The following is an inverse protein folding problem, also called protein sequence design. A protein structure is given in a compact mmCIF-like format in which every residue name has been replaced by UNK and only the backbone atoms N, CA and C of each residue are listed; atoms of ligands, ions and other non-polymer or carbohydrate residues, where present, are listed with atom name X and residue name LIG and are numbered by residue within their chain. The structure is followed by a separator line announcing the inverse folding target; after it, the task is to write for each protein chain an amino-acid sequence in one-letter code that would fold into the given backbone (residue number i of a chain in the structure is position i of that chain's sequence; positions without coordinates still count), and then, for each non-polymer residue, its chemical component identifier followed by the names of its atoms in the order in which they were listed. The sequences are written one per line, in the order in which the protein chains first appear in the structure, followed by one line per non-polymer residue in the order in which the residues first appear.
data_IF_556997087438
#
_entry.id   IF_556997087438
#
_cell.length_a   1.000
_cell.length_b   1.000
_cell.length_c   1.000
_cell.angle_alpha   90.00
_cell.angle_beta   90.00
_cell.angle_gamma   90.00
#
_symmetry.space_group_name_H-M   'P 1'
#
loop_
_entity.id
_entity.type
_entity.pdbx_description
1 polymer ?
#
# COMPACT_ATOMS: atom_id res chain seq x y z
N UNK A 1 2.52 49.78 58.08
CA UNK A 1 3.39 50.06 56.82
C UNK A 1 3.56 48.98 56.59
N UNK A 2 3.30 47.54 56.38
CA UNK A 2 3.41 45.95 55.68
C UNK A 2 2.90 46.04 54.16
N UNK A 3 1.72 46.96 54.26
CA UNK A 3 0.84 46.52 53.25
C UNK A 3 1.44 47.22 51.57
N UNK A 4 1.83 48.22 51.56
CA UNK A 4 2.59 49.28 51.01
C UNK A 4 3.85 48.67 50.65
N UNK A 5 4.76 47.80 51.24
CA UNK A 5 5.75 46.89 50.68
C UNK A 5 5.32 45.84 49.66
N UNK A 6 4.19 45.19 50.29
CA UNK A 6 3.76 44.22 49.81
C UNK A 6 3.36 44.43 48.50
N UNK A 7 2.45 45.43 48.25
CA UNK A 7 1.99 45.70 46.66
C UNK A 7 3.13 46.35 45.59
N UNK A 8 4.27 46.65 46.57
CA UNK A 8 5.17 47.15 45.37
C UNK A 8 6.20 45.88 44.88
N UNK A 9 6.19 44.65 45.64
CA UNK A 9 6.64 43.20 45.38
C UNK A 9 5.88 42.61 44.59
N UNK A 10 4.12 43.19 44.44
CA UNK A 10 4.04 42.66 43.60
C UNK A 10 3.53 43.09 42.14
N UNK A 11 4.41 44.27 42.26
CA UNK A 11 3.96 45.18 41.01
C UNK A 11 5.55 44.66 40.18
N UNK A 12 4.98 43.58 38.77
CA UNK A 12 5.41 43.15 37.79
C UNK A 12 6.03 42.11 37.79
N UNK A 13 7.48 41.50 38.60
CA UNK A 13 8.53 40.39 38.14
C UNK A 13 7.56 39.49 38.48
N UNK A 14 7.17 39.56 39.84
CA UNK A 14 6.66 38.10 40.75
C UNK A 14 5.31 37.81 40.25
N UNK A 15 4.50 38.30 40.14
CA UNK A 15 3.42 38.17 38.92
C UNK A 15 3.72 37.83 37.68
N UNK A 16 4.50 38.09 36.99
CA UNK A 16 5.55 37.48 35.87
C UNK A 16 5.68 36.20 36.23
N UNK A 17 6.79 35.64 37.23
CA UNK A 17 7.40 34.56 37.80
C UNK A 17 6.19 33.83 37.90
N UNK A 18 4.76 34.50 38.65
CA UNK A 18 4.17 33.01 39.05
C UNK A 18 3.18 32.66 37.67
N UNK A 19 2.89 33.38 36.96
CA UNK A 19 2.14 33.03 34.95
C UNK A 19 3.27 32.06 34.57
N UNK A 20 4.56 32.64 34.72
CA UNK A 20 5.76 31.43 33.74
C UNK A 20 5.56 30.09 34.41
N UNK A 21 5.75 30.36 35.98
CA UNK A 21 6.09 28.69 36.72
C UNK A 21 4.48 28.59 36.13
N UNK A 22 3.43 28.97 36.66
CA UNK A 22 2.22 28.37 35.99
C UNK A 22 2.38 27.76 34.92
N UNK A 23 2.76 28.10 33.70
CA UNK A 23 2.52 27.88 32.33
C UNK A 23 4.17 26.75 31.86
N UNK A 24 4.75 26.78 33.16
CA UNK A 24 5.65 25.80 32.82
C UNK A 24 5.60 24.71 33.05
N UNK A 25 5.29 24.70 34.38
CA UNK A 25 4.23 23.77 35.15
C UNK A 25 3.46 22.89 34.58
N UNK A 26 2.45 23.53 34.04
CA UNK A 26 1.15 22.96 32.94
C UNK A 26 2.08 22.36 32.14
N UNK A 27 3.28 23.29 31.43
CA UNK A 27 3.95 22.55 29.60
C UNK A 27 4.27 21.33 30.86
N UNK A 28 5.04 20.92 31.39
CA UNK A 28 5.66 20.09 32.29
C UNK A 28 5.04 18.70 32.84
N UNK A 29 3.84 19.29 33.64
CA UNK A 29 2.67 18.14 33.64
C UNK A 29 1.97 17.57 32.31
N UNK A 30 2.15 18.61 31.56
CA UNK A 30 1.04 18.06 30.37
C UNK A 30 2.01 17.47 29.25
N UNK A 31 3.85 17.63 29.03
CA UNK A 31 4.32 16.45 28.65
C UNK A 31 4.72 15.39 29.40
N UNK A 32 4.86 15.81 30.97
CA UNK A 32 4.60 13.93 31.30
C UNK A 32 3.65 13.15 31.36
N UNK A 33 2.43 14.02 31.13
CA UNK A 33 1.09 13.44 30.65
C UNK A 33 0.84 12.68 29.50
N UNK A 34 1.50 13.48 28.74
CA UNK A 34 2.05 13.06 27.35
C UNK A 34 2.52 11.61 27.09
N UNK A 35 4.11 12.32 28.12
CA UNK A 35 4.89 11.20 28.17
C UNK A 35 4.19 9.40 29.17
N UNK A 36 3.37 9.81 30.04
CA UNK A 36 2.61 9.03 30.33
C UNK A 36 1.77 8.12 30.12
N UNK A 37 0.88 9.15 29.22
CA UNK A 37 -0.13 9.06 28.33
C UNK A 37 0.78 8.20 27.52
N UNK A 38 1.17 8.68 26.49
CA UNK A 38 3.19 7.49 26.16
C UNK A 38 3.67 6.88 26.91
N UNK A 39 2.92 6.11 27.60
CA UNK A 39 3.13 4.89 27.59
C UNK A 39 2.93 4.61 26.38
N UNK A 40 3.85 3.96 25.59
CA UNK A 40 3.49 3.43 24.10
C UNK A 40 2.83 1.98 24.66
N UNK A 41 1.69 2.06 24.64
CA UNK A 41 0.49 1.59 23.74
C UNK A 41 1.49 1.39 22.59
N UNK A 42 2.01 0.48 22.64
CA UNK A 42 1.70 -0.48 21.32
C UNK A 42 0.56 -0.12 21.77
N UNK A 43 -0.36 -0.11 20.40
CA UNK A 43 -1.78 -0.12 20.02
C UNK A 43 -0.95 -1.60 18.94
N UNK A 44 -0.79 -2.58 19.82
CA UNK A 44 -1.62 -4.18 19.48
C UNK A 44 -2.86 -3.08 19.38
N UNK A 45 -2.93 -2.61 18.12
CA UNK A 45 -3.81 -3.15 16.59
C UNK A 45 -2.88 -4.46 16.74
N UNK A 46 -3.92 -5.58 17.57
CA UNK A 46 -3.92 -6.88 16.89
C UNK A 46 -4.89 -6.29 15.37
N UNK A 47 -3.47 -5.92 14.05
CA UNK A 47 -4.07 -6.46 13.00
C UNK A 47 -4.16 -7.97 13.52
N UNK A 48 -5.87 -7.88 13.60
CA UNK A 48 -5.75 -9.22 13.08
C UNK A 48 -5.69 -9.61 12.11
N UNK A 49 -4.74 -10.34 12.62
CA UNK A 49 -3.85 -10.78 11.13
C UNK A 49 -4.46 -12.17 10.53
N UNK A 50 -5.24 -11.54 9.25
CA UNK A 50 -5.58 -12.30 8.51
C UNK A 50 -4.46 -13.21 7.75
N UNK A 51 -4.60 -14.52 8.02
CA UNK A 51 -3.13 -14.63 7.15
C UNK A 51 -3.56 -14.84 5.89
N UNK A 52 -2.38 -14.23 5.28
CA UNK A 52 -2.06 -14.46 3.99
C UNK A 52 -2.88 -15.16 3.14
N UNK A 53 -3.91 -15.32 2.33
CA UNK A 53 -5.12 -16.30 1.59
C UNK A 53 -5.07 -16.15 0.14
N UNK A 54 -4.18 -17.21 -0.48
CA UNK A 54 -4.55 -17.66 -1.74
C UNK A 54 -5.43 -17.55 -2.11
N UNK A 55 -6.50 -16.89 -2.31
CA UNK A 55 -8.29 -16.99 -3.06
C UNK A 55 -7.86 -18.33 -4.09
N UNK A 56 -9.06 -19.30 -3.88
CA UNK A 56 -8.96 -20.67 -4.85
C UNK A 56 -9.81 -20.25 -5.76
N UNK A 57 -10.16 -20.90 -7.04
CA UNK A 57 -10.90 -20.37 -8.35
C UNK A 57 -12.49 -20.76 -7.42
N UNK A 58 -12.76 -21.72 -6.44
CA UNK A 58 -13.70 -22.51 -6.10
C UNK A 58 -14.76 -21.31 -4.98
N UNK A 59 -13.92 -20.32 -4.82
CA UNK A 59 -14.54 -19.01 -4.09
C UNK A 59 -15.48 -18.16 -5.27
N UNK A 60 -15.46 -18.07 -6.37
CA UNK A 60 -16.27 -17.23 -7.58
C UNK A 60 -17.21 -17.98 -7.78
N UNK A 61 -18.31 -18.68 -7.43
CA UNK A 61 -19.68 -19.32 -8.07
C UNK A 61 -19.77 -17.98 -9.02
N UNK A 62 -19.44 -18.22 -10.42
CA UNK A 62 -19.85 -17.20 -10.86
C UNK A 62 -20.87 -16.56 -11.16
N UNK A 63 -22.46 -17.00 -10.01
CA UNK A 63 -23.47 -16.49 -10.12
C UNK A 63 -23.85 -15.45 -8.99
N UNK A 64 -22.98 -15.28 -8.60
CA UNK A 64 -23.26 -14.31 -7.34
C UNK A 64 -23.11 -12.87 -7.50
N UNK A 65 -23.96 -12.11 -7.60
CA UNK A 65 -23.74 -10.54 -7.61
C UNK A 65 -22.74 -10.25 -6.33
N UNK A 66 -21.48 -10.86 -6.39
CA UNK A 66 -20.54 -10.17 -5.51
C UNK A 66 -19.72 -8.89 -6.03
N UNK A 67 -19.92 -8.14 -5.39
CA UNK A 67 -19.17 -6.81 -5.30
C UNK A 67 -17.36 -6.94 -5.85
N UNK A 68 -17.08 -6.66 -6.56
CA UNK A 68 -15.51 -7.12 -7.05
C UNK A 68 -14.96 -5.22 -6.47
N UNK A 69 -13.70 -5.69 -6.51
CA UNK A 69 -12.28 -4.71 -6.33
C UNK A 69 -11.78 -4.80 -7.72
N UNK A 70 -11.60 -3.43 -8.02
CA UNK A 70 -10.92 -3.50 -9.23
C UNK A 70 -9.63 -2.49 -8.89
N UNK A 71 -8.92 -1.94 -10.04
CA UNK A 71 -7.77 -1.33 -10.10
C UNK A 71 -7.86 0.25 -9.93
N UNK A 72 -9.05 0.98 -10.23
CA UNK A 72 -9.98 1.65 -10.30
C UNK A 72 -9.27 3.06 -11.02
N UNK A 73 -8.09 2.99 -10.65
CA UNK A 73 -6.66 4.24 -10.96
C UNK A 73 -6.55 3.96 -12.83
N UNK A 74 -7.01 2.91 -13.66
CA UNK A 74 -6.20 2.52 -15.01
C UNK A 74 -7.38 3.39 -15.81
N UNK A 75 -6.36 4.51 -16.92
CA UNK A 75 -7.56 5.38 -16.98
C UNK A 75 -7.99 4.87 -18.63
N UNK A 76 -7.51 3.82 -19.21
CA UNK A 76 -8.39 2.74 -19.86
C UNK A 76 -9.04 1.63 -20.07
N UNK A 77 -7.82 1.07 -19.56
CA UNK A 77 -8.29 -0.53 -18.97
C UNK A 77 -8.11 -0.68 -17.22
N UNK A 78 -9.47 -1.41 -16.98
CA UNK A 78 -9.29 -1.89 -15.62
C UNK A 78 -8.94 -3.82 -15.81
N UNK A 79 -8.04 -3.74 -14.60
CA UNK A 79 -8.66 -5.31 -13.88
C UNK A 79 -8.91 -5.47 -12.63
N UNK A 80 -10.00 -6.38 -12.63
CA UNK A 80 -10.62 -6.70 -11.41
C UNK A 80 -10.04 -8.01 -10.64
N UNK A 81 -10.60 -8.48 -9.33
CA UNK A 81 -10.13 -9.34 -8.14
C UNK A 81 -10.52 -10.58 -8.79
N UNK A 82 -10.74 -10.65 -9.51
CA UNK A 82 -11.09 -12.30 -10.36
C UNK A 82 -10.09 -12.25 -11.52
N UNK A 83 -9.34 -11.11 -11.85
CA UNK A 83 -8.20 -11.57 -12.75
C UNK A 83 -8.22 -11.12 -14.27
N UNK A 84 -9.86 -10.92 -14.41
CA UNK A 84 -9.93 -10.07 -15.94
C UNK A 84 -9.86 -8.39 -16.23
N UNK A 85 -9.52 -8.78 -17.31
CA UNK A 85 -8.99 -6.98 -17.93
C UNK A 85 -10.17 -7.19 -18.98
N UNK A 86 -10.67 -5.78 -18.64
CA UNK A 86 -11.23 -5.08 -19.75
C UNK A 86 -11.44 -3.49 -20.05
N UNK A 87 -12.16 -3.26 -21.03
CA UNK A 87 -12.07 -1.60 -21.34
C UNK A 87 -13.01 -1.09 -19.63
N UNK A 88 -12.70 0.81 -19.55
CA UNK A 88 -13.50 1.15 -18.34
C UNK A 88 -14.88 1.33 -18.75
N UNK A 89 -15.41 1.12 -20.05
CA UNK A 89 -16.51 1.09 -20.33
C UNK A 89 -17.60 -0.33 -20.47
N UNK A 90 -16.60 -1.59 -20.38
CA UNK A 90 -16.83 -2.82 -20.03
C UNK A 90 -17.37 -3.50 -18.38
N UNK A 91 -17.18 -2.72 -17.60
CA UNK A 91 -17.20 -2.56 -16.13
C UNK A 91 -18.98 -2.97 -15.99
N UNK A 92 -19.53 -3.50 -15.29
CA UNK A 92 -20.67 -4.15 -14.65
C UNK A 92 -21.54 -3.60 -13.99
N UNK A 93 -22.16 -3.34 -13.09
CA UNK A 93 -22.62 -2.75 -12.06
C UNK A 93 -22.07 -2.87 -10.50
N UNK A 94 -21.74 -3.85 -10.52
CA UNK A 94 -21.18 -4.57 -9.58
C UNK A 94 -19.56 -4.35 -9.47
N UNK A 95 -18.89 -3.57 -10.00
CA UNK A 95 -17.80 -3.46 -10.63
C UNK A 95 -16.66 -4.06 -11.31
N UNK A 96 -17.34 -4.98 -11.45
CA UNK A 96 -16.57 -6.68 -12.02
C UNK A 96 -16.26 -6.27 -13.68
N UNK A 97 -15.31 -7.12 -14.31
CA UNK A 97 -15.47 -6.94 -15.76
C UNK A 97 -16.64 -7.80 -16.28
N UNK A 98 -17.02 -7.68 -17.37
CA UNK A 98 -18.53 -8.09 -17.80
C UNK A 98 -17.39 -9.44 -18.72
N UNK A 99 -18.15 -10.74 -18.69
CA UNK A 99 -17.44 -11.73 -19.03
C UNK A 99 -17.51 -11.93 -20.25
N UNK A 100 -18.98 -12.03 -21.11
CA UNK A 100 -19.46 -11.77 -22.31
C UNK A 100 -18.51 -10.83 -23.43
N UNK A 101 -18.46 -9.92 -22.59
CA UNK A 101 -18.04 -8.69 -23.62
C UNK A 101 -16.68 -9.08 -24.58
N UNK A 102 -16.02 -8.91 -25.97
CA UNK A 102 -15.34 -9.23 -26.39
C UNK A 102 -13.83 -8.90 -26.22
N UNK A 103 -14.02 -7.53 -25.45
CA UNK A 103 -12.34 -7.11 -25.00
C UNK A 103 -12.35 -7.56 -24.07
N UNK A 104 -12.74 -8.32 -22.79
CA UNK A 104 -12.51 -9.36 -21.54
C UNK A 104 -11.78 -10.40 -21.92
N UNK A 105 -10.51 -10.23 -21.15
CA UNK A 105 -9.52 -11.67 -21.19
C UNK A 105 -9.01 -11.92 -19.79
N UNK A 106 -9.13 -12.97 -19.35
CA UNK A 106 -8.41 -13.22 -18.01
C UNK A 106 -7.17 -13.85 -17.80
N UNK A 107 -6.53 -13.36 -16.73
CA UNK A 107 -5.02 -13.80 -16.50
C UNK A 107 -3.91 -13.09 -17.67
N UNK A 108 -4.30 -12.32 -18.45
CA UNK A 108 -3.87 -11.97 -19.88
C UNK A 108 -3.00 -11.34 -19.46
N UNK A 109 -1.66 -11.67 -20.10
CA UNK A 109 -0.36 -11.72 -19.88
C UNK A 109 0.29 -10.58 -21.62
N UNK A 110 -0.75 -9.95 -22.11
CA UNK A 110 -0.23 -9.59 -23.50
C UNK A 110 0.48 -8.79 -23.71
N UNK A 111 1.28 -7.97 -22.73
CA UNK A 111 2.20 -6.62 -22.64
C UNK A 111 3.02 -7.23 -21.65
N UNK A 112 3.61 -8.46 -21.38
CA UNK A 112 4.32 -9.16 -20.29
C UNK A 112 5.81 -9.81 -21.05
N UNK A 113 7.02 -9.38 -20.78
CA UNK A 113 8.19 -10.30 -20.97
C UNK A 113 8.42 -11.61 -20.39
N UNK A 114 9.13 -12.22 -20.54
CA UNK A 114 9.49 -13.17 -20.03
C UNK A 114 10.31 -13.23 -18.72
N UNK A 115 11.04 -12.06 -18.28
CA UNK A 115 11.14 -11.40 -17.07
C UNK A 115 9.68 -11.00 -15.90
N UNK A 116 8.81 -11.26 -16.40
CA UNK A 116 7.41 -11.02 -15.64
C UNK A 116 7.03 -9.65 -15.29
N UNK A 117 7.55 -8.61 -16.36
CA UNK A 117 7.42 -7.45 -16.54
C UNK A 117 7.07 -6.73 -17.32
N UNK A 118 5.99 -6.10 -17.22
CA UNK A 118 5.15 -5.57 -18.30
C UNK A 118 4.68 -3.91 -18.77
N UNK A 119 4.65 -3.94 -20.15
CA UNK A 119 4.20 -2.31 -20.32
C UNK A 119 3.10 -1.89 -19.76
N UNK A 120 1.90 -2.66 -19.33
CA UNK A 120 0.84 -1.95 -19.14
C UNK A 120 0.38 -2.36 -17.75
N UNK A 121 0.20 -2.05 -16.96
CA UNK A 121 -0.30 -2.26 -15.15
C UNK A 121 -1.44 -3.21 -15.22
N UNK A 122 -2.68 -2.67 -15.80
CA UNK A 122 -3.18 -4.13 -15.63
C UNK A 122 -3.02 -5.43 -16.36
N UNK A 123 -2.39 -5.42 -17.19
CA UNK A 123 -2.19 -6.85 -17.75
C UNK A 123 -0.93 -7.25 -17.06
N UNK A 124 0.26 -6.69 -15.94
CA UNK A 124 1.34 -6.91 -14.98
C UNK A 124 0.01 -7.72 -13.46
N UNK A 125 -1.00 -7.39 -13.32
CA UNK A 125 -1.67 -7.79 -12.12
C UNK A 125 -2.97 -9.06 -13.05
N UNK A 126 -2.90 -8.53 -13.59
CA UNK A 126 -3.89 -9.68 -14.47
C UNK A 126 -2.86 -11.02 -15.06
N UNK A 127 -1.84 -10.98 -15.00
CA UNK A 127 -0.62 -12.30 -15.63
C UNK A 127 -0.57 -12.51 -14.01
N UNK A 128 -0.09 -11.88 -13.45
CA UNK A 128 0.66 -11.73 -11.63
C UNK A 128 -0.92 -12.63 -10.99
N UNK A 129 -2.36 -12.59 -11.42
CA UNK A 129 -3.62 -13.52 -10.44
C UNK A 129 -3.28 -14.91 -11.11
N UNK A 130 -2.75 -14.93 -12.35
CA UNK A 130 -2.61 -16.39 -13.20
C UNK A 130 -2.30 -17.76 -11.71
N UNK A 131 -3.14 -18.49 -11.48
CA UNK A 131 -2.31 -19.80 -10.10
C UNK A 131 -1.00 -20.14 -11.08
N UNK A 132 -0.80 -20.46 -12.48
CA UNK A 132 0.38 -20.87 -12.26
C UNK A 132 1.62 -19.70 -12.00
N UNK A 133 1.69 -18.35 -11.14
CA UNK A 133 2.51 -18.33 -11.19
C UNK A 133 2.82 -17.91 -9.44
N UNK A 134 1.90 -18.76 -8.75
CA UNK A 134 1.69 -18.76 -7.39
C UNK A 134 3.53 -19.53 -6.89
N UNK A 135 3.76 -20.50 -7.92
CA UNK A 135 4.59 -21.12 -7.13
C UNK A 135 6.20 -19.88 -7.00
N UNK A 136 6.10 -19.58 -8.18
CA UNK A 136 7.30 -18.00 -8.23
C UNK A 136 6.78 -16.99 -7.42
N UNK A 137 5.61 -16.99 -7.25
CA UNK A 137 5.39 -15.64 -5.77
C UNK A 137 5.26 -16.15 -4.67
N UNK A 138 5.52 -17.46 -4.37
CA UNK A 138 5.86 -17.98 -3.46
C UNK A 138 7.37 -17.58 -3.07
N UNK A 139 7.73 -17.92 -3.67
CA UNK A 139 9.31 -17.55 -3.83
C UNK A 139 10.04 -16.31 -3.29
N UNK A 140 9.09 -15.40 -4.23
CA UNK A 140 9.41 -13.73 -4.04
C UNK A 140 8.69 -13.27 -2.78
N UNK A 141 8.05 -13.79 -2.20
CA UNK A 141 7.49 -14.22 -0.81
C UNK A 141 8.50 -14.49 -0.02
N UNK A 142 9.40 -15.89 0.14
CA UNK A 142 10.53 -16.00 1.08
C UNK A 142 11.44 -15.06 0.55
N UNK A 143 11.94 -14.23 -0.07
CA UNK A 143 12.81 -13.59 -0.02
C UNK A 143 12.72 -12.25 0.35
N UNK A 144 11.55 -11.49 0.79
CA UNK A 144 11.33 -10.12 1.28
C UNK A 144 12.49 -9.83 2.17
N UNK A 145 12.69 -8.66 2.26
CA UNK A 145 13.55 -8.11 3.36
C UNK A 145 12.40 -7.60 4.82
N UNK A 146 13.27 -7.77 5.72
CA UNK A 146 12.21 -7.54 7.52
C UNK A 146 11.20 -6.29 7.09
N UNK A 147 11.52 -5.04 6.48
CA UNK A 147 10.42 -3.95 5.89
C UNK A 147 9.79 -4.60 4.88
N UNK A 148 9.98 -5.42 4.13
CA UNK A 148 9.09 -5.76 3.37
C UNK A 148 8.04 -6.76 3.73
N UNK A 149 8.27 -7.93 4.36
CA UNK A 149 7.48 -8.54 5.13
C UNK A 149 6.60 -7.83 5.80
N UNK A 150 6.45 -6.86 6.64
CA UNK A 150 5.87 -6.03 7.04
C UNK A 150 4.48 -5.41 6.60
N UNK A 151 5.16 -4.71 5.07
CA UNK A 151 4.21 -4.38 3.62
C UNK A 151 3.57 -5.48 3.69
N UNK A 152 3.97 -7.23 3.43
CA UNK A 152 3.68 -7.74 3.06
C UNK A 152 2.58 -8.62 3.52
N UNK A 153 2.71 -8.41 5.18
CA UNK A 153 1.60 -9.22 6.00
C UNK A 153 0.34 -7.94 6.32
N UNK A 154 0.60 -6.99 6.08
CA UNK A 154 -0.44 -6.21 6.16
C UNK A 154 -1.69 -6.73 4.82
N UNK A 155 -1.12 -7.54 3.50
CA UNK A 155 -2.07 -7.38 2.10
C UNK A 155 -3.09 -8.61 2.83
N UNK A 156 -4.56 -8.56 2.61
CA UNK A 156 -4.88 -9.94 2.91
C UNK A 156 -5.09 -10.81 1.91
N UNK A 157 -4.67 -11.14 0.58
CA UNK A 157 -5.22 -11.75 -0.62
C UNK A 157 -4.22 -11.58 -1.68
N UNK A 158 -4.07 -12.73 -2.31
CA UNK A 158 -3.46 -12.29 -3.85
C UNK A 158 -3.77 -11.50 -5.10
N UNK A 159 -4.90 -10.38 -4.68
CA UNK A 159 -5.31 -9.34 -5.56
C UNK A 159 -4.21 -8.30 -4.76
N UNK A 160 -4.35 -7.85 -3.41
CA UNK A 160 -3.74 -6.98 -3.45
C UNK A 160 -1.78 -7.13 -3.37
N UNK A 161 -1.32 -8.32 -3.12
CA UNK A 161 -0.03 -9.14 -3.61
C UNK A 161 0.21 -8.19 -5.11
N UNK A 162 -0.78 -8.50 -5.98
CA UNK A 162 -0.20 -8.55 -7.37
C UNK A 162 -0.69 -7.17 -7.71
N UNK A 163 -1.50 -6.07 -7.00
CA UNK A 163 -2.28 -4.33 -7.25
C UNK A 163 -0.25 -3.91 -6.53
N UNK A 164 0.07 -4.71 -5.63
CA UNK A 164 1.20 -3.88 -4.66
C UNK A 164 2.66 -4.29 -5.71
N UNK A 165 3.21 -5.34 -5.79
CA UNK A 165 3.87 -6.17 -6.57
C UNK A 165 4.24 -5.10 -8.20
N UNK A 166 3.00 -5.31 -8.78
CA UNK A 166 2.89 -4.65 -10.25
C UNK A 166 3.57 -3.09 -10.51
N UNK A 167 3.22 -2.55 -9.22
CA UNK A 167 3.57 -1.04 -9.11
C UNK A 167 4.99 -0.45 -9.36
N UNK A 168 4.96 0.20 -10.06
CA UNK A 168 6.68 0.56 -9.92
C UNK A 168 7.19 1.24 -9.06
N UNK A 169 8.75 1.00 -8.90
CA UNK A 169 9.15 0.98 -7.61
C UNK A 169 10.55 1.90 -7.69
N UNK A 170 11.40 1.74 -7.08
CA UNK A 170 12.62 2.73 -7.03
C UNK A 170 13.59 1.51 -7.79
N UNK A 171 13.36 0.25 -7.97
CA UNK A 171 14.17 -0.81 -8.38
C UNK A 171 13.98 -0.65 -9.98
N UNK A 172 12.75 0.27 -10.87
CA UNK A 172 12.74 0.37 -11.91
C UNK A 172 13.20 1.23 -12.22
N UNK A 173 13.60 2.09 -11.72
CA UNK A 173 13.86 3.80 -12.26
C UNK A 173 15.67 4.04 -11.76
N UNK A 174 16.18 4.67 -13.03
CA UNK A 174 17.97 4.78 -12.71
C UNK A 174 18.06 6.19 -12.15
N UNK A 175 18.00 7.28 -12.47
CA UNK A 175 17.71 8.53 -12.08
C UNK A 175 16.97 9.20 -12.39
N UNK A 176 16.00 10.90 -11.47
CA UNK A 176 15.31 11.54 -12.17
C UNK A 176 13.82 11.04 -12.47
N UNK A 177 13.48 9.74 -12.14
CA UNK A 177 12.50 9.06 -12.86
C UNK A 177 12.48 8.53 -13.84
N UNK A 178 13.82 8.53 -14.29
CA UNK A 178 14.36 7.96 -15.50
C UNK A 178 13.66 6.37 -15.30
N UNK A 179 13.18 5.46 -16.11
CA UNK A 179 12.73 3.94 -16.07
C UNK A 179 14.14 2.91 -16.94
N UNK A 180 14.95 2.24 -16.31
CA UNK A 180 15.87 1.22 -16.86
C UNK A 180 15.00 0.86 -17.66
N UNK A 181 13.97 0.36 -17.83
CA UNK A 181 13.24 -0.26 -19.02
C UNK A 181 12.06 0.63 -19.29
N UNK A 182 11.74 1.37 -20.06
CA UNK A 182 10.21 1.72 -20.33
C UNK A 182 9.44 1.17 -20.79
N UNK A 183 9.70 0.28 -21.88
CA UNK A 183 8.86 -0.68 -22.62
C UNK A 183 8.39 -1.89 -20.90
N UNK A 184 9.16 -2.21 -20.16
CA UNK A 184 8.59 -3.08 -19.32
C UNK A 184 8.78 -2.37 -17.96
N UNK A 185 7.99 -1.71 -17.01
CA UNK A 185 8.18 -1.13 -15.83
C UNK A 185 7.52 -1.79 -15.17
N UNK A 186 6.48 -2.45 -15.23
CA UNK A 186 5.48 -2.94 -13.89
C UNK A 186 6.32 -4.58 -13.86
N UNK A 187 6.07 -4.86 -13.11
CA UNK A 187 7.12 -6.12 -12.63
C UNK A 187 6.32 -7.12 -11.24
N UNK A 188 5.89 -8.53 -11.54
CA UNK A 188 5.98 -9.27 -10.52
C UNK A 188 6.94 -10.13 -9.90
N UNK A 189 7.54 -10.25 -10.49
CA UNK A 189 8.87 -11.73 -10.95
C UNK A 189 9.65 -11.31 -9.68
N UNK A 190 10.59 -11.78 -9.31
CA UNK A 190 11.94 -12.36 -8.62
C UNK A 190 13.01 -11.22 -9.14
N UNK A 191 13.10 -10.83 -9.88
CA UNK A 191 14.37 -10.14 -11.11
C UNK A 191 14.54 -8.79 -11.19
N UNK A 192 14.44 -7.83 -10.59
CA UNK A 192 14.65 -6.33 -10.73
C UNK A 192 15.28 -6.19 -12.02
N UNK A 193 14.77 -5.43 -13.06
CA UNK A 193 15.11 -5.37 -14.46
C UNK A 193 16.72 -5.31 -14.87
N UNK A 194 17.28 -6.18 -15.00
CA UNK A 194 18.70 -6.67 -15.04
C UNK A 194 19.43 -5.39 -16.47
N UNK A 195 19.78 -4.49 -16.11
CA UNK A 195 19.59 -3.47 -17.26
C UNK A 195 20.69 -4.22 -18.24
N UNK A 196 19.79 -4.40 -19.99
CA UNK A 196 20.11 -5.42 -20.67
C UNK A 196 21.30 -3.90 -21.48
N UNK A 197 22.45 -4.26 -21.24
CA UNK A 197 23.71 -3.68 -22.02
C UNK A 197 23.35 -4.24 -23.13
N UNK A 198 22.91 -3.31 -24.18
CA UNK A 198 23.24 -3.27 -25.59
C UNK A 198 24.75 -3.75 -26.17
N UNK A 199 24.61 -5.23 -26.90
CA UNK A 199 26.36 -5.44 -27.45
C UNK A 199 26.27 -4.85 -28.59
#
# INVERSE_FOLDING_TARGET
MFYAALLRFIRRPLVLGIIFASSLTYCIVSFLKEGTNKSMIYQDVSMQHKPFVWRTLQEHNETVDIECRNSVQGRALIVDDRGYVCERTGIGKNGCCIIEAEDTSRYSCQSCNEDHCCIIYEYCVSCCLDPKQRNMLQVVLSKLTVEEHVLVHSLADDYELCLTKCRTSSHSVLHENSYKDPGHKHCFGSTPAETKMES
#
